data_IF_950576070237
#
_entry.id   IF_950576070237
#
_cell.length_a   1.000
_cell.length_b   1.000
_cell.length_c   1.000
_cell.angle_alpha   90.00
_cell.angle_beta   90.00
_cell.angle_gamma   90.00
#
_symmetry.space_group_name_H-M   'P 1'
#
loop_
_entity.id
_entity.type
_entity.pdbx_description
1 polymer ?
#
# COMPACT_ATOMS: atom_id res chain seq x y z
N UNK A 1 35.54 17.30 -15.50
CA UNK A 1 34.74 16.60 -14.58
C UNK A 1 34.22 16.79 -13.05
N UNK A 2 35.63 16.21 -12.09
CA UNK A 2 35.48 16.32 -11.08
C UNK A 2 34.32 17.92 -10.09
N UNK A 3 35.19 19.37 -10.61
CA UNK A 3 34.85 20.05 -10.47
C UNK A 3 33.65 20.48 -10.73
N UNK A 4 33.31 20.02 -12.15
CA UNK A 4 31.83 20.46 -12.31
C UNK A 4 30.56 19.76 -11.71
N UNK A 5 30.94 18.82 -11.04
CA UNK A 5 29.97 18.06 -10.07
C UNK A 5 30.01 18.87 -8.98
N UNK A 6 31.17 18.66 -8.23
CA UNK A 6 31.43 19.57 -7.01
C UNK A 6 30.62 20.98 -6.65
N UNK A 7 31.09 21.81 -7.69
CA UNK A 7 29.71 22.82 -8.41
C UNK A 7 28.28 22.86 -8.43
N UNK A 8 27.84 21.97 -8.94
CA UNK A 8 26.77 21.93 -8.80
C UNK A 8 26.34 21.14 -7.91
N UNK A 9 26.96 20.34 -7.09
CA UNK A 9 26.45 19.95 -5.61
C UNK A 9 26.61 20.91 -4.18
N UNK A 10 27.32 22.15 -4.84
CA UNK A 10 27.08 22.93 -4.46
C UNK A 10 26.18 24.17 -3.98
N UNK A 11 25.82 23.85 -5.30
CA UNK A 11 24.52 24.76 -5.91
C UNK A 11 23.43 24.21 -5.36
N UNK A 12 23.41 23.03 -5.65
CA UNK A 12 21.81 22.46 -4.94
C UNK A 12 21.74 22.78 -3.56
N UNK A 13 23.34 22.30 -2.62
CA UNK A 13 23.04 22.29 -1.01
C UNK A 13 22.58 24.00 -1.01
N UNK A 14 22.68 25.10 -1.45
CA UNK A 14 22.75 26.04 -1.44
C UNK A 14 21.13 26.61 -1.99
N UNK A 15 20.56 25.86 -3.01
CA UNK A 15 19.05 25.77 -3.01
C UNK A 15 17.99 25.01 -2.25
N UNK A 16 19.11 23.78 -1.42
CA UNK A 16 17.72 23.31 -0.42
C UNK A 16 17.68 24.52 0.76
N UNK A 17 18.70 25.01 1.01
CA UNK A 17 19.22 25.85 2.20
C UNK A 17 18.07 26.98 1.84
N UNK A 18 17.96 27.58 0.67
CA UNK A 18 16.93 28.81 0.36
C UNK A 18 15.78 28.44 -0.15
N UNK A 19 15.16 26.79 0.03
CA UNK A 19 13.95 27.20 -0.35
C UNK A 19 13.43 25.87 0.69
N UNK A 20 12.90 26.45 1.88
CA UNK A 20 12.10 25.55 2.44
C UNK A 20 11.04 24.91 2.56
N UNK A 21 10.54 23.98 3.17
CA UNK A 21 9.08 23.32 3.00
C UNK A 21 8.74 22.50 1.94
N UNK A 22 9.96 21.77 1.17
CA UNK A 22 10.00 21.06 0.12
C UNK A 22 11.27 20.23 0.55
N UNK A 23 12.21 20.00 1.51
CA UNK A 23 13.04 19.46 1.98
C UNK A 23 13.10 18.63 3.46
N UNK A 24 12.41 17.50 3.29
CA UNK A 24 12.58 16.96 4.81
C UNK A 24 13.53 16.21 5.72
N UNK A 25 14.46 17.19 5.53
CA UNK A 25 15.56 17.05 6.49
C UNK A 25 15.36 16.61 7.92
N UNK A 26 16.29 16.26 8.65
CA UNK A 26 16.31 16.06 10.02
C UNK A 26 15.16 15.79 10.76
N UNK A 27 13.85 15.52 10.03
CA UNK A 27 12.67 15.31 10.30
C UNK A 27 12.66 13.85 10.71
N UNK A 28 10.85 13.30 11.52
CA UNK A 28 10.80 12.11 11.52
C UNK A 28 10.58 11.48 10.48
N UNK A 29 11.46 9.84 10.60
CA UNK A 29 11.36 8.87 8.97
C UNK A 29 9.53 9.03 8.68
N UNK A 30 9.41 9.37 7.72
CA UNK A 30 8.10 9.60 6.69
C UNK A 30 7.87 7.96 6.29
N UNK A 31 6.61 7.77 6.09
CA UNK A 31 6.70 6.13 5.06
C UNK A 31 6.46 6.81 3.85
N UNK A 32 7.68 5.44 3.05
CA UNK A 32 8.39 5.66 1.76
C UNK A 32 7.49 5.13 1.03
N UNK A 33 7.38 6.10 -0.14
CA UNK A 33 6.39 5.77 -1.00
C UNK A 33 6.45 4.62 -2.11
N UNK A 34 7.39 4.37 -2.46
CA UNK A 34 8.35 2.94 -3.02
C UNK A 34 8.10 1.73 -1.94
N UNK A 35 8.28 1.71 -0.72
CA UNK A 35 7.93 0.38 -0.09
C UNK A 35 6.08 0.51 -0.11
N UNK A 36 5.51 1.29 0.20
CA UNK A 36 3.70 1.22 0.15
C UNK A 36 3.57 0.69 -1.37
N UNK A 37 3.69 1.39 -2.30
CA UNK A 37 3.53 0.65 -3.54
C UNK A 37 4.01 -0.34 -4.12
N UNK A 38 5.65 -1.41 -3.02
CA UNK A 38 5.40 -3.04 -3.45
C UNK A 38 4.17 -3.30 -2.57
N UNK A 39 4.23 -3.31 -0.98
CA UNK A 39 2.60 -3.19 -0.27
C UNK A 39 1.76 -3.74 -0.63
N UNK A 40 1.36 -2.72 -1.73
CA UNK A 40 0.27 -2.31 -2.22
C UNK A 40 -0.01 -3.62 -3.78
N UNK A 41 1.24 -3.83 -4.38
CA UNK A 41 1.29 -5.18 -5.28
C UNK A 41 1.49 -6.41 -4.36
N UNK A 42 2.02 -6.61 -3.43
CA UNK A 42 1.55 -7.80 -2.45
C UNK A 42 0.04 -7.80 -2.10
N UNK A 43 -0.31 -6.77 -1.80
CA UNK A 43 -1.88 -6.82 -1.30
C UNK A 43 -2.60 -6.87 -2.10
N UNK A 44 -2.62 -6.70 -3.15
CA UNK A 44 -3.53 -6.73 -4.60
C UNK A 44 -3.35 -8.34 -5.24
N UNK A 45 -2.03 -9.26 -4.70
CA UNK A 45 -1.53 -10.46 -5.14
C UNK A 45 -2.70 -11.20 -4.13
N UNK A 46 -2.58 -10.86 -2.89
CA UNK A 46 -3.49 -11.49 -2.08
C UNK A 46 -4.98 -11.42 -1.96
N UNK A 47 -5.69 -9.77 -2.72
CA UNK A 47 -6.89 -10.40 -3.48
C UNK A 47 -7.63 -10.77 -4.12
N UNK A 48 -6.27 -11.03 -5.56
CA UNK A 48 -6.79 -11.89 -6.51
C UNK A 48 -5.89 -12.60 -6.98
N UNK A 49 -5.54 -13.63 -6.40
CA UNK A 49 -4.67 -15.01 -6.43
C UNK A 49 -4.59 -15.60 -8.06
N UNK A 50 -3.51 -15.56 -8.77
CA UNK A 50 -3.16 -15.83 -10.01
C UNK A 50 -3.72 -14.90 -10.84
N UNK A 51 -3.81 -13.39 -10.78
CA UNK A 51 -3.92 -12.19 -11.84
C UNK A 51 -2.71 -11.16 -11.74
N UNK A 52 -2.07 -11.20 -10.58
CA UNK A 52 -1.42 -10.07 -10.66
C UNK A 52 -0.01 -10.43 -10.76
N UNK A 53 0.13 -11.85 -10.80
CA UNK A 53 1.48 -12.65 -10.69
C UNK A 53 1.72 -13.10 -12.27
N UNK A 54 3.14 -12.91 -12.16
CA UNK A 54 3.91 -13.54 -13.52
C UNK A 54 4.26 -14.90 -13.63
N UNK A 55 3.62 -15.54 -12.55
CA UNK A 55 3.91 -17.12 -12.71
C UNK A 55 2.15 -17.91 -12.16
N UNK A 56 2.02 -19.04 -12.68
CA UNK A 56 1.03 -19.42 -12.54
C UNK A 56 1.17 -20.27 -11.40
N UNK A 57 0.21 -19.85 -10.04
CA UNK A 57 0.27 -20.61 -8.79
C UNK A 57 -0.33 -22.08 -8.92
N UNK A 58 0.33 -23.01 -8.55
CA UNK A 58 -0.21 -24.23 -8.80
C UNK A 58 -1.20 -24.62 -6.93
N UNK A 59 -2.46 -24.96 -7.25
CA UNK A 59 -3.49 -24.99 -5.99
C UNK A 59 -2.51 -25.88 -4.66
N UNK A 60 -1.67 -26.54 -5.18
CA UNK A 60 -0.87 -27.58 -4.11
C UNK A 60 0.16 -26.50 -3.19
N UNK A 61 0.42 -25.25 -3.91
CA UNK A 61 1.73 -24.49 -3.30
C UNK A 61 0.70 -23.23 -3.19
N UNK A 62 -0.72 -22.81 -3.25
CA UNK A 62 -0.89 -21.70 -3.21
C UNK A 62 -1.22 -21.16 -1.22
N UNK A 63 -1.32 -22.21 -0.35
CA UNK A 63 -1.21 -22.03 0.98
C UNK A 63 0.19 -21.44 1.29
N UNK A 64 0.86 -22.55 1.07
CA UNK A 64 2.68 -21.84 1.27
C UNK A 64 2.82 -20.37 0.91
N UNK A 65 2.69 -20.02 -0.38
CA UNK A 65 2.98 -18.78 -0.91
C UNK A 65 1.89 -17.88 -0.65
N UNK A 66 0.65 -17.76 -0.07
CA UNK A 66 0.17 -17.63 0.82
C UNK A 66 0.37 -16.79 2.00
N UNK A 67 1.12 -17.52 2.52
CA UNK A 67 1.09 -17.70 4.32
C UNK A 67 2.77 -16.59 4.02
N UNK A 68 3.22 -17.28 3.33
CA UNK A 68 4.81 -16.25 3.20
C UNK A 68 4.54 -15.17 2.13
N UNK A 69 3.44 -14.47 1.43
CA UNK A 69 3.02 -12.98 1.03
C UNK A 69 2.56 -12.62 2.62
N UNK A 70 1.39 -13.13 3.14
CA UNK A 70 0.88 -12.59 4.14
C UNK A 70 1.98 -12.23 5.55
N UNK A 71 3.13 -12.99 5.40
CA UNK A 71 4.19 -12.72 6.70
C UNK A 71 5.08 -11.29 5.95
N UNK A 72 5.16 -11.49 4.57
CA UNK A 72 6.13 -10.33 4.27
C UNK A 72 5.12 -9.19 4.07
N UNK A 73 4.21 -9.29 3.72
CA UNK A 73 2.92 -7.51 3.86
C UNK A 73 2.72 -7.38 5.42
N UNK A 74 2.80 -8.52 6.24
CA UNK A 74 2.60 -7.83 8.22
C UNK A 74 3.91 -7.07 8.00
N UNK A 75 5.37 -8.08 7.60
CA UNK A 75 6.59 -7.45 7.96
C UNK A 75 6.68 -5.95 7.78
N UNK A 76 6.63 -5.63 6.63
CA UNK A 76 7.02 -4.52 5.64
C UNK A 76 5.50 -3.78 5.67
N UNK A 77 4.02 -3.46 6.35
CA UNK A 77 3.34 -2.57 6.40
C UNK A 77 3.47 -2.24 7.47
N UNK A 78 3.44 -3.04 8.95
CA UNK A 78 4.06 -2.78 9.87
C UNK A 78 4.90 -1.47 10.33
N UNK A 79 6.06 -1.91 9.87
CA UNK A 79 6.93 -0.62 9.60
C UNK A 79 6.64 0.71 9.50
N UNK A 80 6.10 0.79 7.95
CA UNK A 80 5.72 1.96 7.25
C UNK A 80 4.62 2.57 7.92
N UNK A 81 3.08 2.16 8.54
CA UNK A 81 2.25 2.34 9.73
C UNK A 81 2.91 2.46 10.96
N UNK A 82 4.02 2.02 11.50
CA UNK A 82 5.10 2.88 12.31
C UNK A 82 5.24 4.01 12.36
N UNK A 83 6.01 4.57 10.88
CA UNK A 83 6.72 5.92 10.45
C UNK A 83 5.54 6.72 10.38
N UNK A 84 4.27 6.69 10.07
CA UNK A 84 3.25 7.19 10.01
C UNK A 84 2.21 7.28 11.36
N UNK A 85 2.55 6.53 12.15
CA UNK A 85 1.76 7.19 13.57
C UNK A 85 3.10 7.75 14.55
N UNK A 86 4.17 7.60 14.33
CA UNK A 86 5.18 8.79 15.17
C UNK A 86 4.98 9.76 14.17
N UNK A 87 4.81 9.96 12.79
CA UNK A 87 4.49 11.74 12.02
C UNK A 87 2.97 11.99 12.73
N UNK A 88 1.99 11.33 12.48
CA UNK A 88 0.85 11.66 13.32
C UNK A 88 -0.23 10.89 13.97
N UNK A 89 -0.13 10.65 15.36
CA UNK A 89 -0.52 9.84 16.31
C UNK A 89 -2.31 9.87 16.01
N UNK A 90 -2.90 9.09 15.92
CA UNK A 90 -4.65 9.02 15.78
C UNK A 90 -5.19 9.83 17.32
N UNK A 91 -6.34 10.27 16.98
CA UNK A 91 -6.98 11.21 18.07
C UNK A 91 -6.81 10.17 19.09
N UNK A 92 -6.74 10.75 20.29
CA UNK A 92 -7.31 10.04 21.82
C UNK A 92 -5.77 8.43 22.17
N UNK A 93 -5.14 7.93 20.94
CA UNK A 93 -3.96 7.39 21.24
C UNK A 93 -2.34 8.10 21.29
N UNK A 94 -2.23 8.55 22.18
CA UNK A 94 -1.05 9.26 22.80
C UNK A 94 0.21 9.02 23.31
N UNK A 95 -0.57 7.87 24.16
CA UNK A 95 0.16 7.14 25.63
C UNK A 95 0.23 5.58 25.23
N UNK A 96 -0.15 5.42 23.55
CA UNK A 96 0.24 3.95 23.35
C UNK A 96 1.59 3.43 22.56
N UNK A 97 2.13 2.52 22.90
CA UNK A 97 3.40 1.68 22.36
C UNK A 97 3.11 2.15 20.90
N UNK A 98 3.68 2.80 20.13
CA UNK A 98 3.03 3.12 18.85
C UNK A 98 3.57 1.80 17.63
N UNK A 99 4.47 1.13 18.29
CA UNK A 99 4.78 -0.42 17.76
C UNK A 99 3.58 -1.47 18.18
N UNK A 100 3.01 -1.83 18.93
CA UNK A 100 2.53 -2.40 19.28
C UNK A 100 0.93 -1.89 18.73
N UNK A 101 0.92 -0.43 18.32
CA UNK A 101 -0.44 0.22 17.79
C UNK A 101 -0.79 -0.05 16.29
N UNK A 102 1.22 -0.01 15.68
CA UNK A 102 1.20 -0.28 14.49
C UNK A 102 0.91 -1.53 14.05
N UNK A 103 1.04 -2.54 15.09
CA UNK A 103 0.64 -4.74 14.71
C UNK A 103 -0.68 -4.64 14.66
N UNK A 104 -0.77 -3.68 15.63
CA UNK A 104 -2.44 -3.90 15.94
C UNK A 104 -3.49 -3.64 14.56
N UNK A 105 -3.21 -2.50 14.19
CA UNK A 105 -3.36 -2.09 12.60
C UNK A 105 -3.31 -2.38 11.83
N UNK A 106 -1.94 -3.43 11.57
CA UNK A 106 -1.63 -4.35 10.64
C UNK A 106 -2.19 -5.43 10.20
N UNK A 107 -2.52 -6.31 11.82
CA UNK A 107 -3.55 -6.99 11.70
C UNK A 107 -5.38 -6.73 11.23
N UNK A 108 -5.60 -5.74 11.65
CA UNK A 108 -7.07 -5.21 11.63
C UNK A 108 -7.12 -5.20 9.70
N UNK A 109 -6.13 -4.78 8.98
CA UNK A 109 -6.34 -4.15 7.50
C UNK A 109 -6.05 -5.88 6.99
N UNK A 110 -5.39 -6.65 7.64
CA UNK A 110 -5.15 -8.05 6.54
C UNK A 110 -5.98 -9.01 7.29
N UNK A 111 -6.67 -8.82 8.43
CA UNK A 111 -7.98 -9.93 8.73
C UNK A 111 -9.43 -9.35 8.29
N UNK A 112 -9.05 -7.98 7.45
CA UNK A 112 -10.16 -7.63 6.63
C UNK A 112 -10.14 -8.25 4.92
N UNK A 113 -9.03 -8.74 4.25
CA UNK A 113 -8.91 -9.12 3.45
C UNK A 113 -9.79 -10.07 2.88
N UNK A 114 -10.04 -11.19 3.57
CA UNK A 114 -11.34 -11.72 2.81
C UNK A 114 -12.73 -10.97 2.41
N UNK A 115 -13.11 -10.19 3.57
CA UNK A 115 -14.43 -9.18 3.42
C UNK A 115 -14.13 -7.84 2.35
N UNK A 116 -12.83 -7.82 1.71
CA UNK A 116 -12.36 -6.99 0.89
C UNK A 116 -12.62 -8.06 -0.57
N UNK A 117 -12.49 -9.00 -0.76
CA UNK A 117 -12.76 -9.79 -1.30
C UNK A 117 -14.06 -10.02 -2.00
N UNK A 118 -14.88 -10.08 -1.14
CA UNK A 118 -16.07 -10.23 -0.76
C UNK A 118 -17.05 -8.86 -1.74
N UNK A 119 -16.49 -8.38 -1.29
CA UNK A 119 -16.87 -6.38 -1.41
C UNK A 119 -16.58 -6.26 -3.30
N UNK A 120 -15.15 -6.46 -3.27
CA UNK A 120 -14.26 -6.73 -5.09
C UNK A 120 -15.19 -7.53 -5.78
N UNK A 121 -15.64 -8.39 -5.29
CA UNK A 121 -16.12 -9.49 -6.37
C UNK A 121 -17.30 -9.10 -6.69
N UNK A 122 -18.43 -8.17 -5.81
CA UNK A 122 -19.70 -7.11 -6.17
C UNK A 122 -18.90 -5.85 -7.36
N UNK A 123 -18.27 -4.93 -6.94
CA UNK A 123 -17.47 -4.39 -8.51
C UNK A 123 -17.49 -5.26 -9.19
N UNK A 124 -17.06 -6.26 -9.68
CA UNK A 124 -16.92 -6.84 -10.64
C UNK A 124 -17.62 -7.30 -11.65
N UNK A 125 -19.21 -7.99 -10.68
CA UNK A 125 -20.24 -8.47 -11.09
C UNK A 125 -20.90 -6.87 -11.67
N UNK A 126 -21.07 -6.17 -11.04
CA UNK A 126 -21.34 -4.63 -11.47
C UNK A 126 -20.80 -4.23 -12.79
N UNK A 127 -19.28 -4.18 -12.94
CA UNK A 127 -18.22 -4.21 -14.13
C UNK A 127 -19.15 -5.26 -15.36
N UNK A 128 -19.30 -6.06 -14.72
CA UNK A 128 -19.53 -7.76 -15.70
C UNK A 128 -21.20 -6.97 -16.47
N UNK A 129 -21.69 -6.90 -15.96
CA UNK A 129 -23.17 -7.05 -16.17
C UNK A 129 -23.70 -5.67 -16.50
N UNK A 130 -22.83 -3.98 -16.13
CA UNK A 130 -22.55 -2.92 -16.71
C UNK A 130 -22.44 -3.08 -18.39
N UNK A 131 -21.56 -3.30 -18.55
CA UNK A 131 -20.42 -3.33 -19.68
C UNK A 131 -21.03 -4.94 -20.70
N UNK A 132 -21.91 -4.49 -21.84
CA UNK A 132 -22.32 -5.49 -22.52
C UNK A 132 -21.58 -6.10 -23.54
N UNK A 133 -20.14 -5.63 -24.22
CA UNK A 133 -19.16 -6.04 -24.29
C UNK A 133 -18.26 -6.65 -23.63
N UNK A 134 -18.08 -7.06 -22.50
CA UNK A 134 -17.21 -7.59 -21.37
C UNK A 134 -17.58 -8.95 -21.59
N UNK A 135 -16.64 -10.09 -22.32
CA UNK A 135 -16.66 -11.19 -22.39
C UNK A 135 -16.78 -12.12 -21.24
N UNK A 136 -15.71 -11.41 -20.07
CA UNK A 136 -16.01 -12.09 -18.97
C UNK A 136 -15.12 -11.12 -17.76
N UNK A 137 -15.53 -12.26 -16.48
CA UNK A 137 -15.28 -11.31 -15.40
C UNK A 137 -13.09 -11.25 -15.55
N UNK A 138 -12.81 -12.32 -15.79
CA UNK A 138 -11.51 -12.86 -15.85
C UNK A 138 -10.91 -11.27 -16.72
N UNK A 139 -11.64 -11.24 -17.83
CA UNK A 139 -11.21 -9.91 -18.73
C UNK A 139 -11.16 -8.46 -17.86
N UNK A 140 -12.58 -8.53 -17.04
CA UNK A 140 -12.53 -7.46 -16.05
C UNK A 140 -11.24 -6.59 -15.48
N UNK A 141 -10.81 -7.98 -14.26
CA UNK A 141 -9.77 -8.14 -13.71
C UNK A 141 -8.38 -7.99 -14.23
N UNK A 142 -8.34 -8.78 -14.91
CA UNK A 142 -7.04 -8.26 -16.30
C UNK A 142 -6.74 -7.01 -16.81
N UNK A 143 -7.98 -6.59 -17.40
CA UNK A 143 -8.09 -5.62 -18.32
C UNK A 143 -8.52 -3.63 -18.05
N UNK A 144 -9.37 -4.17 -17.03
CA UNK A 144 -10.38 -2.46 -16.78
C UNK A 144 -9.57 -2.01 -15.88
N UNK A 145 -9.13 -0.71 -15.88
CA UNK A 145 -8.30 -0.13 -15.17
C UNK A 145 -8.73 0.93 -13.84
N UNK A 146 -9.77 0.30 -13.68
CA UNK A 146 -10.94 0.61 -12.16
C UNK A 146 -10.71 -0.55 -11.63
N UNK A 147 -10.20 -1.93 -11.61
CA UNK A 147 -10.52 -2.73 -10.52
C UNK A 147 -9.08 -2.64 -9.68
N UNK A 148 -8.02 -1.83 -10.03
CA UNK A 148 -6.86 -1.95 -9.38
C UNK A 148 -7.40 -0.81 -8.98
N UNK A 149 -7.46 0.19 -9.40
CA UNK A 149 -8.26 1.28 -8.32
C UNK A 149 -8.97 1.57 -7.30
N UNK A 150 -9.96 0.47 -7.65
CA UNK A 150 -10.78 0.44 -6.39
C UNK A 150 -10.41 -0.08 -5.14
N UNK A 151 -9.78 -1.29 -5.63
CA UNK A 151 -9.20 -1.85 -4.77
C UNK A 151 -8.03 -1.34 -3.80
N UNK A 152 -7.44 -0.73 -4.10
CA UNK A 152 -6.46 0.18 -3.84
C UNK A 152 -7.16 1.13 -2.49
N UNK A 153 -8.24 1.61 -3.53
CA UNK A 153 -8.84 2.63 -2.80
C UNK A 153 -9.92 1.62 -1.15
N UNK A 154 -10.11 0.34 -1.54
CA UNK A 154 -11.17 0.18 -0.41
C UNK A 154 -9.85 -0.31 0.67
N UNK A 155 -8.56 -0.86 0.00
CA UNK A 155 -7.77 -0.75 1.15
C UNK A 155 -7.28 0.31 2.10
N UNK A 156 -7.23 1.15 0.78
CA UNK A 156 -6.65 2.49 1.78
C UNK A 156 -8.01 3.53 2.74
N UNK A 157 -8.99 2.94 2.28
CA UNK A 157 -10.10 3.31 3.13
C UNK A 157 -10.47 3.00 4.30
N UNK A 158 -9.92 1.33 4.43
CA UNK A 158 -9.84 0.49 5.97
C UNK A 158 -8.58 1.08 6.92
N UNK A 159 -7.41 1.54 6.50
CA UNK A 159 -6.33 2.13 7.10
C UNK A 159 -6.76 3.96 7.15
N UNK A 160 -7.83 4.60 6.59
CA UNK A 160 -8.18 5.68 6.69
C UNK A 160 -9.46 5.65 7.66
N UNK A 161 -10.30 4.83 7.97
CA UNK A 161 -11.15 4.50 9.15
C UNK A 161 -10.60 4.29 10.47
N UNK A 162 -8.97 3.83 10.68
CA UNK A 162 -8.39 3.62 11.57
C UNK A 162 -7.37 4.57 12.09
N UNK A 163 -7.80 5.56 11.30
CA UNK A 163 -6.77 7.10 11.93
C UNK A 163 -5.33 7.21 11.30
N UNK A 164 -4.86 6.19 10.53
CA UNK A 164 -3.48 6.09 9.90
C UNK A 164 -3.51 8.10 8.59
N UNK A 165 -2.37 7.73 9.22
CA UNK A 165 -2.01 9.44 8.28
C UNK A 165 -1.17 8.90 6.86
N UNK A 166 -1.21 10.03 6.28
CA UNK A 166 0.02 9.76 4.56
C UNK A 166 -0.93 8.74 4.11
N UNK A 167 -0.42 7.36 4.58
CA UNK A 167 -0.77 6.12 3.92
C UNK A 167 -2.29 6.21 2.76
N UNK A 168 -3.12 6.33 3.51
CA UNK A 168 -4.17 6.49 2.80
C UNK A 168 -4.29 7.03 1.66
N UNK A 169 -3.29 8.11 1.51
CA UNK A 169 -3.06 9.17 0.37
C UNK A 169 -2.46 9.06 -0.83
#
# INVERSE_FOLDING_TARGET
MQDILQRLTSSLMQSYDAHGGINHLDGVNLPSKSIIADITKDLLTLLFPGFFQEKLIHSQQLKTETHQLVEKVFGCLQKEIEKSLRYHPPEGRLEANVTSLAKELTMTLLSKIPDLKDILRTDIDAAYNGDPAALSRNEIIVAYPFVEAIAVQRMAHELYRNQVALIPR
#
